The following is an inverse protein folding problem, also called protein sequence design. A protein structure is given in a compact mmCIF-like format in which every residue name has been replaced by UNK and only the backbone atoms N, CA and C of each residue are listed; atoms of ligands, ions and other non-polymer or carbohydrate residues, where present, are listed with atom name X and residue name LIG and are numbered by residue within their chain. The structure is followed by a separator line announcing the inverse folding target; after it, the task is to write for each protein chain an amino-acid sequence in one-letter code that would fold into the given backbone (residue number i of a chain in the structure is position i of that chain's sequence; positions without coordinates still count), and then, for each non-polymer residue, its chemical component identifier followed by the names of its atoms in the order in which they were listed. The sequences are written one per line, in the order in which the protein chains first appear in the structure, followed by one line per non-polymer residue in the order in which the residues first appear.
data_IF_206275454796
#
_entry.id   IF_206275454796
#
_cell.length_a   1.000
_cell.length_b   1.000
_cell.length_c   1.000
_cell.angle_alpha   90.00
_cell.angle_beta   90.00
_cell.angle_gamma   90.00
#
_symmetry.space_group_name_H-M   'P 1'
#
loop_
_entity.id
_entity.type
_entity.pdbx_description
1 polymer ?
#
# COMPACT_ATOMS: atom_id res chain seq x y z
N UNK A 1 8.81 -17.72 -11.87
CA UNK A 1 8.78 -17.59 -11.86
C UNK A 1 8.81 -17.91 -10.83
N UNK A 2 8.46 -17.51 -10.95
CA UNK A 2 8.07 -17.36 -10.09
C UNK A 2 7.76 -16.69 -8.85
N UNK A 3 7.33 -16.23 -8.96
CA UNK A 3 6.91 -16.36 -7.82
C UNK A 3 6.83 -16.91 -6.59
N UNK A 4 7.40 -16.51 -6.25
CA UNK A 4 7.29 -17.08 -5.17
C UNK A 4 6.58 -16.83 -4.26
N UNK A 5 5.46 -16.93 -4.46
CA UNK A 5 4.81 -17.13 -3.57
C UNK A 5 4.74 -17.73 -2.32
N UNK A 6 4.72 -17.91 -0.97
CA UNK A 6 4.82 -18.42 0.35
C UNK A 6 3.61 -19.77 0.16
N UNK A 7 3.70 -20.51 0.02
CA UNK A 7 3.31 -21.74 0.05
C UNK A 7 2.39 -21.86 1.33
N UNK A 8 1.07 -21.39 1.36
CA UNK A 8 0.24 -21.32 2.88
C UNK A 8 -0.74 -21.98 2.38
N UNK A 9 -0.82 -23.52 3.50
CA UNK A 9 -1.83 -24.24 3.33
C UNK A 9 -3.30 -23.76 3.84
N UNK A 10 -3.70 -22.56 3.18
CA UNK A 10 -4.92 -21.90 3.32
C UNK A 10 -5.49 -21.82 2.47
N UNK A 11 -6.66 -22.62 2.07
CA UNK A 11 -7.63 -22.27 1.04
C UNK A 11 -7.94 -21.33 0.51
N UNK A 12 -8.34 -20.43 -0.10
CA UNK A 12 -8.90 -19.40 -0.49
C UNK A 12 -10.20 -19.04 0.24
N UNK A 13 -11.16 -20.22 0.12
CA UNK A 13 -12.35 -20.13 0.44
C UNK A 13 -12.21 -19.72 2.20
N UNK A 14 -11.00 -19.64 2.72
CA UNK A 14 -10.94 -19.62 4.05
C UNK A 14 -10.29 -18.54 4.63
N UNK A 15 -10.22 -17.18 3.72
CA UNK A 15 -10.32 -15.81 3.42
C UNK A 15 -10.65 -14.97 3.07
N UNK A 16 -10.14 -13.44 3.60
CA UNK A 16 -11.45 -13.12 3.66
C UNK A 16 -11.39 -11.66 1.92
N UNK A 17 -12.39 -11.49 1.51
CA UNK A 17 -12.08 -10.56 0.08
C UNK A 17 -12.11 -9.33 0.58
N UNK A 18 -11.01 -8.60 -0.15
CA UNK A 18 -10.74 -7.07 0.43
C UNK A 18 -11.26 -6.41 -1.10
N UNK A 19 -11.95 -5.53 -0.47
CA UNK A 19 -12.89 -4.74 -1.62
C UNK A 19 -11.91 -3.19 -0.90
N UNK A 20 -12.19 -2.15 -2.29
CA UNK A 20 -11.79 -1.26 -2.12
C UNK A 20 -12.70 -0.09 -0.72
N UNK A 21 -11.89 0.75 -0.78
CA UNK A 21 -13.25 1.39 0.79
C UNK A 21 -14.39 2.45 0.17
N UNK A 22 -13.81 2.96 -0.83
CA UNK A 22 -14.44 3.61 -1.80
C UNK A 22 -15.70 3.27 -3.02
N UNK A 23 -14.90 2.56 -3.65
CA UNK A 23 -16.01 2.06 -4.91
C UNK A 23 -16.51 0.70 -4.57
N UNK A 24 -15.60 0.53 -3.70
CA UNK A 24 -16.33 -1.56 -3.21
C UNK A 24 -15.69 -2.53 -4.38
N UNK A 25 -14.95 -1.91 -5.48
CA UNK A 25 -14.01 -2.95 -6.30
C UNK A 25 -13.18 -4.09 -5.86
N UNK A 26 -13.10 -5.37 -6.47
CA UNK A 26 -12.49 -5.93 -5.64
C UNK A 26 -10.89 -6.53 -6.35
N UNK A 27 -10.16 -5.80 -7.72
CA UNK A 27 -9.12 -5.60 -7.97
C UNK A 27 -8.23 -4.71 -7.85
N UNK A 28 -6.66 -5.05 -7.45
CA UNK A 28 -6.18 -3.92 -6.66
C UNK A 28 -4.97 -4.30 -7.84
N UNK A 29 -4.14 -3.16 -8.05
CA UNK A 29 -2.73 -3.17 -8.70
C UNK A 29 -1.55 -2.83 -7.91
N UNK A 30 -0.67 -3.03 -8.00
CA UNK A 30 0.73 -2.44 -7.63
C UNK A 30 1.18 -1.16 -7.77
N UNK A 31 1.48 -0.14 -6.82
CA UNK A 31 1.89 0.83 -7.44
C UNK A 31 3.21 1.14 -6.38
N UNK A 32 3.61 2.42 -7.05
CA UNK A 32 4.57 2.73 -5.57
C UNK A 32 4.31 4.90 -5.76
N UNK A 33 4.09 4.38 -4.09
CA UNK A 33 4.02 5.51 -3.50
C UNK A 33 4.94 6.41 -3.02
N UNK A 34 5.32 7.66 -3.56
CA UNK A 34 6.63 8.19 -3.25
C UNK A 34 6.19 9.38 -2.18
N UNK A 35 7.43 8.64 -0.94
CA UNK A 35 7.26 10.17 0.23
C UNK A 35 8.74 10.60 0.19
N UNK A 36 8.87 12.14 0.06
CA UNK A 36 9.98 12.50 0.21
C UNK A 36 10.45 13.09 1.84
N UNK A 37 11.65 12.75 1.91
CA UNK A 37 12.26 13.35 3.41
C UNK A 37 13.62 14.23 2.99
N UNK A 38 13.33 15.23 3.55
CA UNK A 38 13.78 16.68 3.40
C UNK A 38 15.25 16.53 3.74
N UNK A 39 16.29 17.16 3.41
CA UNK A 39 17.54 16.94 3.00
C UNK A 39 17.50 17.42 4.67
N UNK A 40 17.05 18.10 5.56
CA UNK A 40 17.19 18.43 6.92
C UNK A 40 16.99 17.25 7.78
N UNK A 41 16.26 16.25 7.02
CA UNK A 41 16.20 15.24 7.95
C UNK A 41 16.96 14.15 8.23
N UNK A 42 17.51 14.01 6.67
CA UNK A 42 18.36 13.02 6.20
C UNK A 42 20.16 13.15 6.71
N UNK A 43 19.62 14.55 6.87
CA UNK A 43 21.10 15.01 7.08
C UNK A 43 22.22 15.00 5.75
N UNK A 44 21.63 15.45 4.64
CA UNK A 44 22.08 15.31 3.19
C UNK A 44 21.98 16.48 2.63
N UNK A 45 22.50 16.32 1.29
CA UNK A 45 22.42 17.66 0.47
C UNK A 45 21.35 17.56 -0.27
N UNK A 46 20.43 16.57 -0.11
CA UNK A 46 19.08 16.46 -1.14
C UNK A 46 18.69 16.07 -0.35
N UNK A 47 17.34 16.34 -1.24
CA UNK A 47 16.10 15.52 -0.40
C UNK A 47 15.80 14.49 -0.84
N UNK A 48 15.56 13.23 -0.44
CA UNK A 48 15.53 11.54 -0.85
C UNK A 48 14.13 11.46 -0.90
N UNK A 49 13.82 10.66 -1.97
CA UNK A 49 12.35 10.05 -2.10
C UNK A 49 12.81 8.26 -1.50
N UNK A 50 11.77 8.18 -1.09
CA UNK A 50 11.15 6.97 -0.61
C UNK A 50 9.96 5.88 -0.92
N UNK A 51 10.32 5.35 -1.89
CA UNK A 51 9.22 4.33 -2.58
C UNK A 51 8.67 3.58 -1.69
N UNK A 52 7.19 3.30 -1.64
CA UNK A 52 6.38 2.59 -0.91
C UNK A 52 5.73 1.52 -1.45
N UNK A 53 5.95 0.90 -1.92
CA UNK A 53 5.07 -0.56 -2.88
C UNK A 53 3.69 -0.16 -2.14
N UNK A 54 2.51 -0.11 -2.66
CA UNK A 54 1.04 -0.23 -2.58
C UNK A 54 0.29 -1.05 -3.30
N UNK A 55 -1.14 -0.96 -2.70
CA UNK A 55 -1.78 -1.42 -4.17
C UNK A 55 -2.63 -0.57 -4.04
N UNK A 56 -3.10 -0.35 -5.28
CA UNK A 56 -4.56 0.87 -5.45
C UNK A 56 -5.46 0.03 -6.20
N UNK A 57 -7.26 0.66 -5.72
CA UNK A 57 -7.80 0.33 -6.52
C UNK A 57 -7.61 0.32 -8.09
N UNK A 58 -7.78 -0.58 -8.84
CA UNK A 58 -7.98 -0.83 -10.47
C UNK A 58 -8.74 -0.06 -11.05
N UNK A 59 -9.92 0.17 -10.91
CA UNK A 59 -11.27 0.81 -10.69
C UNK A 59 -10.87 2.46 -10.93
N UNK A 60 -10.68 2.54 -9.55
CA UNK A 60 -10.91 4.23 -8.87
C UNK A 60 -9.69 4.54 -8.60
N UNK A 61 -8.33 3.55 -8.48
CA UNK A 61 -6.91 4.04 -7.77
C UNK A 61 -6.88 4.86 -6.47
N UNK A 62 -8.21 4.18 -5.59
CA UNK A 62 -8.23 4.33 -4.20
C UNK A 62 -6.99 3.93 -3.59
N UNK A 63 -6.38 3.62 -2.64
CA UNK A 63 -5.68 2.77 -1.82
C UNK A 63 -6.52 2.97 -0.52
N UNK A 64 -6.80 1.95 -0.03
CA UNK A 64 -7.40 1.29 1.28
C UNK A 64 -6.51 1.60 1.96
N UNK A 65 -7.12 2.15 3.56
CA UNK A 65 -6.39 2.30 4.54
C UNK A 65 -5.35 1.05 5.50
N UNK A 66 -6.58 0.17 5.05
CA UNK A 66 -5.21 -0.75 5.56
C UNK A 66 -4.36 -0.90 4.71
N UNK A 67 -3.51 -0.49 3.69
CA UNK A 67 -2.60 -0.51 2.63
C UNK A 67 -1.69 0.15 2.87
N UNK A 68 -1.70 1.30 3.77
CA UNK A 68 -0.62 1.73 4.26
C UNK A 68 -0.37 1.77 5.62
N UNK A 69 1.24 1.80 5.31
CA UNK A 69 2.27 1.89 6.83
C UNK A 69 1.41 2.81 7.83
N UNK A 70 1.83 1.88 9.24
CA UNK A 70 1.30 3.05 10.30
C UNK A 70 1.34 4.13 10.03
N UNK A 71 2.61 4.67 10.04
CA UNK A 71 2.56 6.42 9.96
C UNK A 71 1.58 7.02 9.39
N UNK A 72 1.34 6.74 8.25
CA UNK A 72 0.89 7.24 7.16
C UNK A 72 -0.77 6.99 6.87
N UNK A 73 -1.35 6.27 8.28
CA UNK A 73 -3.01 6.12 7.86
C UNK A 73 -3.33 7.43 8.40
N UNK A 74 -5.00 7.92 7.41
CA UNK A 74 -5.30 8.99 7.17
C UNK A 74 -6.24 9.06 8.68
N UNK A 75 -5.93 8.76 9.49
CA UNK A 75 -6.87 8.52 10.28
C UNK A 75 -6.82 9.41 11.47
N UNK A 76 -6.40 9.82 11.61
CA UNK A 76 -6.63 11.34 12.16
C UNK A 76 -6.72 11.34 13.46
N UNK A 77 -7.29 11.09 13.89
CA UNK A 77 -7.57 11.38 14.84
C UNK A 77 -7.05 11.58 15.84
N UNK A 78 -6.68 11.68 15.66
CA UNK A 78 -6.14 12.54 16.11
C UNK A 78 -5.92 13.09 16.94
#
# INVERSE_FOLDING_TARGET
MNQEQPRLNISLDKTQEVTCDKCGGQVFQEGLMLRKASKFLTGTTQDALIPLPVFSCSACGYVNEEFLPEPLKRNDTV
#
